data_IF_756330752577
#
_entry.id   IF_756330752577
#
_cell.length_a   1.000
_cell.length_b   1.000
_cell.length_c   1.000
_cell.angle_alpha   90.00
_cell.angle_beta   90.00
_cell.angle_gamma   90.00
#
_symmetry.space_group_name_H-M   'P 1'
#
loop_
_entity.id
_entity.type
_entity.pdbx_description
1 polymer ?
#
# COMPACT_ATOMS: atom_id res chain seq x y z
N UNK A 1 14.34 2.70 -9.06
CA UNK A 1 13.68 3.42 -10.39
C UNK A 1 13.69 2.93 -11.76
N UNK A 2 14.40 2.16 -12.17
CA UNK A 2 14.30 1.95 -13.85
C UNK A 2 13.73 0.29 -13.65
N UNK A 3 13.70 -0.62 -12.71
CA UNK A 3 13.06 -2.04 -12.92
C UNK A 3 11.32 -1.46 -12.62
N UNK A 4 10.75 -0.52 -12.55
CA UNK A 4 9.81 0.10 -12.28
C UNK A 4 9.50 0.46 -13.57
N UNK A 5 10.32 1.65 -14.21
CA UNK A 5 9.70 2.16 -15.89
C UNK A 5 9.65 0.50 -16.32
N UNK A 6 10.88 -0.19 -16.58
CA UNK A 6 10.70 -1.78 -17.27
C UNK A 6 9.12 -2.47 -16.95
N UNK A 7 9.26 -2.45 -15.73
CA UNK A 7 7.56 -3.27 -15.57
C UNK A 7 6.43 -2.24 -15.92
N UNK A 8 6.12 -1.14 -16.00
CA UNK A 8 5.40 -0.54 -16.88
C UNK A 8 5.35 -0.41 -18.08
N UNK A 9 6.68 -0.34 -18.48
CA UNK A 9 6.69 -0.50 -20.15
C UNK A 9 6.38 -2.28 -21.16
N UNK A 10 6.71 -2.88 -19.67
CA UNK A 10 6.00 -4.63 -20.17
C UNK A 10 4.73 -4.47 -19.79
N UNK A 11 3.68 -4.06 -18.47
CA UNK A 11 2.88 -4.08 -18.50
C UNK A 11 2.11 -3.20 -19.48
N UNK A 12 2.43 -2.65 -20.18
CA UNK A 12 1.46 -1.68 -21.66
C UNK A 12 2.26 -2.20 -22.37
N UNK A 13 2.53 -3.27 -22.84
CA UNK A 13 3.41 -3.13 -24.18
C UNK A 13 2.07 -3.59 -25.33
N UNK A 14 0.63 -3.47 -24.49
CA UNK A 14 -0.27 -3.18 -25.78
C UNK A 14 -0.59 -1.74 -26.89
N UNK A 15 0.11 -0.98 -25.92
CA UNK A 15 0.00 0.74 -26.39
C UNK A 15 1.06 0.69 -27.04
N UNK A 16 2.19 -0.06 -26.87
CA UNK A 16 3.68 0.23 -27.22
C UNK A 16 3.95 -0.80 -28.68
N UNK A 17 3.09 -1.27 -29.12
CA UNK A 17 2.81 -2.21 -30.70
C UNK A 17 3.90 -3.43 -30.15
N UNK A 18 4.33 -3.58 -29.12
CA UNK A 18 5.63 -4.73 -29.11
C UNK A 18 4.52 -6.11 -28.58
N UNK A 19 3.63 -6.57 -30.02
CA UNK A 19 2.73 -7.47 -29.68
C UNK A 19 3.19 -9.21 -29.13
N UNK A 20 3.21 -9.76 -28.38
CA UNK A 20 3.77 -11.46 -28.19
C UNK A 20 2.58 -12.04 -28.04
N UNK A 21 2.30 -13.07 -28.60
CA UNK A 21 1.04 -14.02 -28.36
C UNK A 21 0.36 -13.60 -27.02
N UNK A 22 -1.07 -13.51 -26.66
CA UNK A 22 -1.90 -13.35 -25.57
C UNK A 22 -1.21 -14.66 -24.83
N UNK A 23 -1.17 -15.91 -24.87
CA UNK A 23 -0.87 -16.79 -24.00
C UNK A 23 0.49 -17.02 -23.08
N UNK A 24 1.20 -15.95 -23.89
CA UNK A 24 2.57 -15.99 -22.87
C UNK A 24 2.52 -14.76 -21.98
N UNK A 25 1.96 -13.57 -22.70
CA UNK A 25 1.81 -12.84 -21.79
C UNK A 25 0.70 -12.83 -20.49
N UNK A 26 0.00 -13.56 -20.31
CA UNK A 26 -0.79 -14.06 -19.03
C UNK A 26 -0.14 -14.81 -18.19
N UNK A 27 1.07 -15.88 -18.83
CA UNK A 27 1.78 -16.70 -17.96
C UNK A 27 2.57 -15.82 -17.49
N UNK A 28 3.76 -15.05 -17.80
CA UNK A 28 4.32 -13.93 -17.29
C UNK A 28 3.48 -13.34 -16.76
N UNK A 29 2.75 -12.48 -16.57
CA UNK A 29 1.69 -11.75 -15.12
C UNK A 29 1.51 -12.46 -14.15
N UNK A 30 0.89 -13.79 -14.76
CA UNK A 30 1.05 -14.82 -13.38
C UNK A 30 2.17 -14.62 -12.67
N UNK A 31 3.29 -15.20 -13.29
CA UNK A 31 4.31 -15.56 -12.95
C UNK A 31 5.06 -14.33 -11.70
N UNK A 32 4.70 -13.26 -12.46
CA UNK A 32 5.00 -12.02 -11.48
C UNK A 32 4.23 -11.57 -10.29
N UNK A 33 3.03 -11.90 -10.87
CA UNK A 33 2.26 -11.38 -8.95
C UNK A 33 2.13 -13.03 -7.99
N UNK A 34 2.38 -13.87 -8.81
CA UNK A 34 3.06 -15.19 -7.86
C UNK A 34 3.61 -14.63 -7.39
N UNK A 35 4.89 -14.50 -7.63
CA UNK A 35 6.43 -14.23 -6.99
C UNK A 35 6.01 -12.81 -6.32
N UNK A 36 5.56 -11.77 -6.58
CA UNK A 36 5.34 -10.62 -6.02
C UNK A 36 4.59 -10.91 -4.59
N UNK A 37 3.16 -11.33 -4.42
CA UNK A 37 2.79 -11.90 -3.47
C UNK A 37 3.25 -12.86 -2.80
N UNK A 38 4.31 -13.69 -3.09
CA UNK A 38 4.97 -14.22 -2.20
C UNK A 38 6.44 -13.65 -1.51
N UNK A 39 6.69 -12.43 -2.03
CA UNK A 39 7.75 -11.85 -1.86
C UNK A 39 7.11 -10.41 -0.86
N UNK A 40 6.10 -10.27 -1.04
CA UNK A 40 5.37 -9.41 -0.20
C UNK A 40 5.44 -10.19 1.48
N UNK A 41 4.48 -11.34 1.19
CA UNK A 41 4.48 -12.09 2.40
C UNK A 41 6.20 -12.23 2.96
N UNK A 42 6.91 -12.68 2.44
CA UNK A 42 8.51 -12.71 3.14
C UNK A 42 8.68 -11.47 3.84
N UNK A 43 8.40 -10.23 2.96
CA UNK A 43 9.32 -8.84 3.67
C UNK A 43 8.34 -8.67 5.21
N UNK A 44 7.12 -9.15 4.99
CA UNK A 44 6.27 -9.11 6.35
C UNK A 44 6.48 -9.81 7.90
N UNK A 45 7.20 -10.88 7.04
CA UNK A 45 7.32 -12.17 7.71
C UNK A 45 8.77 -11.74 8.56
N UNK A 46 9.58 -11.15 7.54
CA UNK A 46 10.93 -10.76 8.14
C UNK A 46 11.13 -9.50 9.25
N UNK A 47 10.03 -8.38 8.79
CA UNK A 47 9.58 -7.26 9.42
C UNK A 47 9.34 -7.74 10.94
N UNK A 48 8.34 -8.87 11.12
CA UNK A 48 7.70 -8.69 12.12
C UNK A 48 8.74 -9.61 12.89
N UNK A 49 9.67 -10.71 12.81
CA UNK A 49 10.62 -10.75 13.13
C UNK A 49 12.01 -10.43 13.78
N UNK A 50 11.84 -8.99 12.94
CA UNK A 50 12.95 -7.82 13.91
C UNK A 50 12.39 -7.01 14.95
N UNK A 51 11.45 -7.44 15.17
CA UNK A 51 10.15 -6.49 16.37
C UNK A 51 10.86 -6.51 17.42
N UNK A 52 11.11 -5.87 18.34
CA UNK A 52 11.42 -5.79 19.97
C UNK A 52 10.57 -4.87 20.31
N UNK A 53 9.44 -5.66 20.90
CA UNK A 53 8.50 -5.18 21.55
C UNK A 53 8.62 -4.55 23.03
N UNK A 54 9.35 -4.84 23.54
CA UNK A 54 9.79 -3.95 25.23
C UNK A 54 9.53 -2.32 24.44
N UNK A 55 10.98 -2.21 23.31
CA UNK A 55 11.32 -0.54 22.87
C UNK A 55 9.62 -0.48 22.15
N UNK A 56 8.91 -1.59 21.42
CA UNK A 56 7.57 -0.92 20.85
C UNK A 56 6.82 -0.43 22.05
N UNK A 57 6.76 -0.98 23.04
CA UNK A 57 6.02 -0.59 24.59
C UNK A 57 6.56 0.73 24.85
N UNK A 58 7.64 0.78 25.16
CA UNK A 58 8.48 2.24 25.38
C UNK A 58 8.27 3.13 24.64
N UNK A 59 7.87 3.29 23.00
CA UNK A 59 7.65 4.51 22.20
C UNK A 59 6.10 4.18 21.64
N UNK A 60 5.14 3.79 22.01
CA UNK A 60 3.77 3.16 22.02
C UNK A 60 2.97 4.80 21.54
N UNK A 61 2.85 5.75 22.93
CA UNK A 61 2.77 6.93 22.36
C UNK A 61 3.18 8.37 21.72
N UNK A 62 4.54 8.01 21.63
CA UNK A 62 5.23 9.00 20.16
C UNK A 62 4.91 8.66 19.39
N UNK A 63 4.69 7.09 19.18
CA UNK A 63 4.63 6.38 17.49
C UNK A 63 3.60 6.71 16.85
N UNK A 64 2.23 6.84 18.23
CA UNK A 64 0.51 6.56 18.32
C UNK A 64 0.17 8.53 17.42
N UNK A 65 1.03 9.32 18.06
CA UNK A 65 1.04 10.47 17.81
C UNK A 65 1.79 11.03 16.66
N UNK A 66 2.59 10.47 16.16
CA UNK A 66 3.02 10.30 14.84
C UNK A 66 2.09 10.06 13.76
N UNK A 67 1.74 8.95 13.79
CA UNK A 67 0.92 7.98 13.15
C UNK A 67 -0.51 9.12 12.90
N UNK A 68 -1.21 9.61 13.88
CA UNK A 68 -2.11 10.51 14.17
C UNK A 68 -1.99 11.98 12.95
N UNK A 69 -0.45 12.29 13.22
CA UNK A 69 -0.31 13.55 12.60
C UNK A 69 -0.13 12.75 11.12
N UNK A 70 0.49 11.88 10.66
CA UNK A 70 0.59 11.55 9.40
C UNK A 70 -0.61 11.48 8.26
N UNK A 71 -1.38 10.52 9.18
CA UNK A 71 -2.96 10.54 8.99
C UNK A 71 -3.77 11.15 8.68
N UNK A 72 -4.31 12.83 9.69
CA UNK A 72 -4.90 13.72 9.46
C UNK A 72 -4.36 15.01 9.18
N UNK A 73 -2.83 14.76 9.20
CA UNK A 73 -2.68 15.87 8.51
C UNK A 73 -1.93 16.40 7.44
N UNK A 74 -0.36 15.18 7.56
CA UNK A 74 0.02 15.44 6.02
C UNK A 74 -0.86 14.86 5.00
N UNK A 75 -1.60 14.02 5.26
CA UNK A 75 -2.77 13.03 3.76
C UNK A 75 -3.22 14.30 3.23
N UNK A 76 -4.41 14.54 4.71
CA UNK A 76 -5.49 15.83 3.93
C UNK A 76 -4.69 16.67 3.04
N UNK A 77 -3.42 17.36 3.74
CA UNK A 77 -2.90 18.61 2.80
C UNK A 77 -2.24 17.62 2.07
N UNK A 78 -1.49 17.15 1.74
CA UNK A 78 -1.17 16.36 0.24
C UNK A 78 -2.09 16.51 -0.65
N UNK A 79 -3.38 15.64 -0.19
CA UNK A 79 -4.43 15.33 -1.01
C UNK A 79 -5.07 16.93 -1.79
N UNK A 80 -5.39 18.19 -0.61
CA UNK A 80 -5.64 19.79 -0.87
C UNK A 80 -4.71 19.77 -2.03
N UNK A 81 -3.55 19.84 -1.88
CA UNK A 81 -2.47 20.39 -2.09
C UNK A 81 -2.55 20.13 -3.94
N UNK A 82 -2.68 18.39 -4.35
CA UNK A 82 -2.79 18.39 -5.41
C UNK A 82 -4.36 18.36 -6.01
N UNK A 83 -5.13 18.26 -5.30
CA UNK A 83 -6.44 18.79 -6.00
C UNK A 83 -6.81 20.62 -6.55
N UNK A 84 -6.25 20.95 -5.16
CA UNK A 84 -5.96 22.55 -5.98
C UNK A 84 -5.29 23.09 -7.12
N UNK A 85 -3.86 22.11 -7.71
CA UNK A 85 -3.38 22.35 -8.70
C UNK A 85 -3.95 21.75 -10.04
N UNK A 86 -4.56 20.20 -9.52
CA UNK A 86 -5.59 19.68 -10.35
C UNK A 86 -6.91 20.68 -10.86
N UNK A 87 -7.17 21.70 -10.95
CA UNK A 87 -8.28 22.82 -11.27
C UNK A 87 -8.97 22.07 -11.99
N UNK A 88 -8.99 21.04 -12.98
CA UNK A 88 -9.53 20.78 -14.07
C UNK A 88 -10.48 19.07 -13.87
N UNK A 89 -9.83 18.85 -13.04
CA UNK A 89 -10.65 17.30 -12.97
C UNK A 89 -11.82 17.45 -12.38
N UNK A 90 -12.88 18.46 -11.99
CA UNK A 90 -13.97 18.73 -11.17
C UNK A 90 -14.49 17.65 -10.13
N UNK A 91 -13.50 17.42 -9.13
CA UNK A 91 -13.25 16.09 -8.14
C UNK A 91 -14.98 16.53 -7.00
N UNK A 92 -15.69 15.43 -7.15
CA UNK A 92 -16.88 15.56 -6.01
C UNK A 92 -16.28 15.12 -4.71
N UNK A 93 -16.61 16.57 -3.35
CA UNK A 93 -16.15 16.52 -2.83
C UNK A 93 -16.33 15.22 -1.52
N UNK A 94 -17.14 14.06 -1.57
CA UNK A 94 -16.66 12.43 -1.57
C UNK A 94 -15.70 11.85 -1.83
N UNK A 95 -15.54 11.86 -3.16
CA UNK A 95 -14.02 11.36 -3.87
C UNK A 95 -12.86 11.72 -3.33
N UNK A 96 -12.81 12.96 -3.05
CA UNK A 96 -11.60 13.72 -2.18
C UNK A 96 -11.38 13.53 -0.83
N UNK A 97 -12.76 13.13 0.16
CA UNK A 97 -12.71 12.45 1.64
C UNK A 97 -12.37 11.04 1.08
N UNK A 98 -12.93 10.57 0.09
CA UNK A 98 -12.02 9.22 0.10
C UNK A 98 -10.45 8.78 -0.60
N UNK A 99 -9.99 9.56 -1.10
CA UNK A 99 -8.76 9.78 -1.56
C UNK A 99 -7.98 10.34 0.18
N UNK A 100 -8.72 10.57 0.57
CA UNK A 100 -8.07 11.01 1.99
C UNK A 100 -7.57 9.95 2.77
N UNK A 101 -8.99 8.92 2.95
CA UNK A 101 -8.86 7.97 3.77
C UNK A 101 -8.29 6.66 3.60
N UNK A 102 -8.27 6.07 2.18
CA UNK A 102 -7.86 5.00 1.28
C UNK A 102 -6.65 5.46 1.73
N UNK A 103 -5.75 4.65 1.93
CA UNK A 103 -4.26 4.15 2.02
C UNK A 103 -4.00 2.31 1.64
N UNK A 104 -3.52 2.52 0.97
CA UNK A 104 -2.74 1.08 0.83
C UNK A 104 -1.28 1.32 0.88
N UNK A 105 -1.23 0.94 2.52
CA UNK A 105 0.25 0.84 3.02
C UNK A 105 1.28 -0.25 2.43
N UNK A 106 2.06 0.24 1.30
CA UNK A 106 2.69 -0.81 0.41
C UNK A 106 4.15 -1.65 1.19
N UNK A 107 4.59 -2.19 0.65
CA UNK A 107 5.70 -3.08 0.91
C UNK A 107 6.74 -2.12 1.15
N UNK A 108 7.21 -1.20 0.43
CA UNK A 108 8.18 -0.32 0.59
C UNK A 108 8.73 0.33 1.81
N UNK A 109 7.94 0.90 2.98
CA UNK A 109 8.22 1.21 4.59
C UNK A 109 8.49 0.18 4.87
N UNK A 110 8.06 -1.13 4.90
CA UNK A 110 8.48 -2.36 5.26
C UNK A 110 10.10 -2.62 5.18
N UNK A 111 10.17 -2.80 4.06
CA UNK A 111 11.28 -3.04 3.43
C UNK A 111 12.72 -1.87 4.03
N UNK A 112 12.43 -0.40 3.66
CA UNK A 112 13.31 0.64 4.55
C UNK A 112 13.56 0.63 6.22
N UNK A 113 12.44 -0.25 6.90
CA UNK A 113 12.90 -0.12 8.19
C UNK A 113 14.11 -1.36 8.62
N UNK A 114 13.81 -2.53 8.02
CA UNK A 114 14.53 -3.42 7.92
C UNK A 114 15.82 -2.90 7.33
N UNK A 115 15.65 -2.17 6.44
CA UNK A 115 17.45 -1.49 5.80
C UNK A 115 17.96 -0.63 6.86
N UNK A 116 17.16 0.13 7.81
CA UNK A 116 17.36 1.71 8.57
C UNK A 116 18.09 0.60 10.13
N UNK A 117 17.27 -0.61 10.26
CA UNK A 117 17.24 -1.38 11.52
C UNK A 117 18.79 -2.09 11.24
N UNK A 118 19.41 -2.61 10.15
CA UNK A 118 21.06 -2.95 9.72
C UNK A 118 21.66 -1.93 9.48
N UNK A 119 21.54 -0.73 9.28
CA UNK A 119 22.54 0.02 8.94
C UNK A 119 22.97 0.86 10.86
N UNK A 120 22.68 0.62 12.01
CA UNK A 120 22.88 0.39 13.00
C UNK A 120 23.00 1.80 13.65
N UNK A 121 22.24 2.94 12.66
CA UNK A 121 22.62 4.23 13.10
C UNK A 121 22.19 5.30 14.58
N UNK A 122 22.74 5.52 15.10
CA UNK A 122 22.28 6.05 16.35
C UNK A 122 20.71 6.40 16.25
N UNK A 123 20.02 6.52 17.20
CA UNK A 123 18.42 6.56 17.08
C UNK A 123 17.60 5.60 16.26
N UNK A 124 18.02 4.44 15.61
CA UNK A 124 17.55 3.57 14.64
C UNK A 124 16.85 2.61 15.61
N UNK A 125 16.68 2.56 16.93
CA UNK A 125 15.57 2.00 17.69
C UNK A 125 14.37 2.44 17.77
N UNK A 126 14.59 4.00 17.94
CA UNK A 126 13.03 5.30 17.65
C UNK A 126 12.52 5.01 16.39
N UNK A 127 13.24 5.27 15.57
CA UNK A 127 13.27 5.22 14.05
C UNK A 127 12.08 4.08 13.41
N UNK A 128 12.71 2.82 13.91
CA UNK A 128 12.14 1.74 13.52
C UNK A 128 10.84 0.95 14.24
N UNK A 129 10.78 1.60 15.72
CA UNK A 129 9.87 1.78 16.25
C UNK A 129 8.66 2.46 15.47
N UNK A 130 8.76 3.69 15.03
CA UNK A 130 7.55 4.59 15.08
C UNK A 130 7.09 3.88 13.37
N UNK A 131 7.69 3.70 12.45
CA UNK A 131 8.20 3.26 11.32
C UNK A 131 6.69 1.50 11.76
N UNK A 132 7.64 1.01 12.40
CA UNK A 132 6.82 -0.13 12.72
C UNK A 132 5.19 -0.30 13.28
N UNK A 133 5.45 0.65 14.13
CA UNK A 133 3.89 1.08 14.69
C UNK A 133 3.10 1.49 13.86
N UNK A 134 3.49 2.52 12.84
CA UNK A 134 3.10 3.10 11.86
C UNK A 134 2.47 1.92 10.76
N UNK A 135 3.04 1.31 10.67
CA UNK A 135 2.50 -0.18 9.20
C UNK A 135 1.71 -0.96 10.07
N UNK A 136 1.33 -1.48 11.42
CA UNK A 136 0.80 -1.76 12.23
C UNK A 136 -0.79 -1.32 12.15
N UNK A 137 -0.77 -0.08 13.04
CA UNK A 137 -1.83 0.98 13.05
C UNK A 137 -2.33 1.33 11.46
N UNK A 138 -1.41 1.42 10.22
CA UNK A 138 -2.19 1.40 9.04
C UNK A 138 -2.59 0.55 8.16
N UNK A 139 -2.27 -0.77 8.88
CA UNK A 139 -2.85 -2.10 8.16
C UNK A 139 -3.88 -3.06 9.20
N UNK A 140 -3.87 -2.06 10.36
CA UNK A 140 -5.33 -2.75 11.19
C UNK A 140 -6.49 -1.60 10.64
N UNK A 141 -6.11 -0.43 10.93
CA UNK A 141 -6.70 0.49 10.78
C UNK A 141 -7.39 0.70 8.91
N UNK A 142 -6.88 0.76 8.41
CA UNK A 142 -6.94 1.31 6.71
C UNK A 142 -7.17 -0.15 6.16
N UNK A 143 -6.66 -1.08 6.15
CA UNK A 143 -6.76 -2.74 5.88
C UNK A 143 -8.11 -2.93 5.99
N UNK A 144 -8.53 -2.47 7.14
CA UNK A 144 -10.29 -3.01 7.87
C UNK A 144 -11.17 -2.09 7.19
N UNK A 145 -11.01 -0.08 7.35
CA UNK A 145 -11.63 0.40 7.38
C UNK A 145 -11.63 0.83 6.06
N UNK A 146 -11.15 0.25 4.81
CA UNK A 146 -11.06 1.19 3.36
C UNK A 146 -12.44 0.46 2.81
N UNK A 147 -12.64 -1.08 2.74
CA UNK A 147 -13.81 -1.88 2.43
C UNK A 147 -15.40 -0.97 3.00
N UNK A 148 -15.14 -0.93 4.18
CA UNK A 148 -16.65 0.00 4.86
C UNK A 148 -16.70 1.11 4.33
N UNK A 149 -15.62 2.00 4.09
CA UNK A 149 -15.59 3.48 4.23
C UNK A 149 -15.95 3.31 2.20
N UNK A 150 -15.48 2.52 1.30
CA UNK A 150 -16.18 2.73 0.38
C UNK A 150 -17.52 2.05 0.06
N UNK A 151 -18.39 0.76 0.70
CA UNK A 151 -19.54 0.78 0.79
C UNK A 151 -20.11 1.92 1.61
N UNK A 152 -19.62 2.59 2.87
CA UNK A 152 -20.44 4.16 3.24
C UNK A 152 -20.71 4.87 2.22
N UNK A 153 -19.85 4.95 1.23
CA UNK A 153 -19.19 6.10 0.43
C UNK A 153 -20.13 6.14 -1.17
N UNK A 154 -20.94 5.14 -1.24
CA UNK A 154 -21.27 3.92 -2.32
C UNK A 154 -20.49 4.39 -4.14
N UNK A 155 -19.44 3.80 -3.80
CA UNK A 155 -18.19 3.58 -4.44
C UNK A 155 -17.89 2.76 -4.66
N UNK A 156 -18.60 1.21 -4.31
CA UNK A 156 -18.04 0.17 -4.51
C UNK A 156 -18.85 -0.08 -5.96
N UNK A 157 -18.73 0.05 -6.85
CA UNK A 157 -19.08 -1.15 -7.96
C UNK A 157 -18.82 -2.41 -7.55
N UNK A 158 -19.96 -2.91 -7.36
CA UNK A 158 -20.25 -4.67 -7.05
C UNK A 158 -19.15 -4.91 -8.29
N UNK A 159 -17.74 -5.08 -8.02
CA UNK A 159 -16.66 -7.01 -8.19
C UNK A 159 -17.89 -8.19 -8.15
N UNK A 160 -18.48 -8.10 -9.17
CA UNK A 160 -18.95 -9.40 -9.22
C UNK A 160 -17.47 -10.46 -9.13
N UNK A 161 -17.89 -10.89 -8.16
CA UNK A 161 -16.77 -12.31 -7.75
C UNK A 161 -17.31 -13.29 -8.52
N UNK A 162 -16.79 -13.83 -9.95
CA UNK A 162 -16.74 -14.43 -10.49
C UNK A 162 -16.37 -15.65 -9.84
N UNK A 163 -17.17 -16.47 -8.55
CA UNK A 163 -17.10 -17.51 -8.24
C UNK A 163 -17.30 -18.59 -9.14
N UNK A 164 -16.57 -18.71 -9.95
CA UNK A 164 -16.82 -19.74 -11.57
C UNK A 164 -16.26 -20.84 -10.32
N UNK A 165 -16.67 -21.80 -9.34
CA UNK A 165 -17.03 -22.92 -8.94
C UNK A 165 -18.47 -23.36 -8.97
N UNK A 166 -18.72 -24.03 -9.70
CA UNK A 166 -19.71 -25.26 -9.39
C UNK A 166 -21.64 -25.05 -10.43
N UNK A 167 -21.25 -25.03 -11.62
CA UNK A 167 -22.40 -25.72 -13.00
C UNK A 167 -21.75 -26.02 -13.43
N UNK A 168 -22.14 -27.52 -13.95
CA UNK A 168 -22.11 -28.23 -15.27
C UNK A 168 -21.10 -29.38 -14.94
N UNK A 169 -21.03 -30.73 -14.67
CA UNK A 169 -22.01 -31.57 -15.52
C UNK A 169 -22.16 -31.68 -16.40
#
# INVERSE_FOLDING_TARGET
MSCFIVGLVTGNKQNFKLWLSQKHYDADCSVAETLGTICRMCIFIILGSQVQLDVLFKYFVPSLISVLGLIFIVRPLCILACTLVDRGAKWNKNQVIFMMWVRETGVIPAALCGIITSMKVPGSEIISSIVFMTILITLILQGSTTKLVAKKLDLLEMEVEESEEATIN
#
